data_IF_631103908093
#
_entry.id   IF_631103908093
#
_cell.length_a   1.000
_cell.length_b   1.000
_cell.length_c   1.000
_cell.angle_alpha   90.00
_cell.angle_beta   90.00
_cell.angle_gamma   90.00
#
_symmetry.space_group_name_H-M   'P 1'
#
loop_
_entity.id
_entity.type
_entity.pdbx_description
1 polymer ?
#
# COMPACT_ATOMS: atom_id res chain seq x y z
N UNK A 1 38.81 63.15 5.53
CA UNK A 1 38.10 62.02 5.92
C UNK A 1 36.87 61.81 5.61
N UNK A 2 35.82 62.58 5.57
CA UNK A 2 34.45 61.76 4.92
C UNK A 2 34.84 61.17 3.65
N UNK A 3 35.22 61.49 2.87
CA UNK A 3 35.48 60.68 1.53
C UNK A 3 35.85 59.12 1.73
N UNK A 4 36.31 58.96 2.88
CA UNK A 4 37.37 57.57 2.55
C UNK A 4 35.73 56.73 3.37
N UNK A 5 35.48 57.62 4.93
CA UNK A 5 34.30 56.91 5.09
C UNK A 5 32.94 56.60 4.15
N UNK A 6 33.03 57.73 3.10
CA UNK A 6 31.79 56.85 2.23
C UNK A 6 32.43 56.09 1.62
N UNK A 7 33.32 55.63 0.98
CA UNK A 7 34.07 54.80 -0.09
C UNK A 7 33.59 53.55 1.11
N UNK A 8 34.27 53.28 1.89
CA UNK A 8 34.21 52.14 2.85
C UNK A 8 32.76 51.81 3.32
N UNK A 9 31.68 52.59 3.68
CA UNK A 9 30.82 52.29 3.69
C UNK A 9 29.89 51.71 2.42
N UNK A 10 30.08 52.40 1.36
CA UNK A 10 30.13 52.19 0.31
C UNK A 10 29.95 50.22 -0.12
N UNK A 11 31.21 49.97 -0.13
CA UNK A 11 31.75 49.18 -0.08
C UNK A 11 31.59 48.18 0.68
N UNK A 12 31.17 48.19 1.75
CA UNK A 12 30.83 47.25 2.92
C UNK A 12 29.02 47.16 2.62
N UNK A 13 28.60 47.86 2.18
CA UNK A 13 26.67 47.64 1.79
C UNK A 13 26.75 46.32 0.41
N UNK A 14 27.79 46.97 -0.20
CA UNK A 14 27.51 45.86 -1.75
C UNK A 14 28.60 44.43 -1.15
N UNK A 15 28.78 44.21 -0.26
CA UNK A 15 29.74 42.62 0.48
C UNK A 15 28.36 41.97 0.72
N UNK A 16 27.77 43.12 1.78
CA UNK A 16 26.69 42.96 2.25
C UNK A 16 25.54 42.30 1.46
N UNK A 17 25.15 42.80 0.67
CA UNK A 17 23.85 42.46 -1.03
C UNK A 17 24.93 41.90 -1.52
N UNK A 18 25.56 41.12 -1.79
CA UNK A 18 26.03 40.36 -2.63
C UNK A 18 26.39 39.06 -1.58
N UNK A 19 26.48 38.73 -0.06
CA UNK A 19 26.71 38.10 0.80
C UNK A 19 25.19 37.24 0.92
N UNK A 20 23.92 38.50 0.81
CA UNK A 20 22.75 37.94 1.21
C UNK A 20 22.05 37.43 -0.43
N UNK A 21 22.39 37.97 -1.43
CA UNK A 21 21.99 37.58 -2.45
C UNK A 21 22.27 36.03 -2.99
N UNK A 22 23.89 35.88 -2.78
CA UNK A 22 24.54 34.51 -2.87
C UNK A 22 23.69 33.51 -1.61
N UNK A 23 23.50 33.79 -0.13
CA UNK A 23 22.71 32.93 1.02
C UNK A 23 21.93 32.56 0.44
N UNK A 24 20.45 33.46 -0.51
CA UNK A 24 19.20 33.11 -0.94
C UNK A 24 19.40 32.42 -2.18
N UNK A 25 20.73 32.26 -2.99
CA UNK A 25 20.56 31.73 -4.03
C UNK A 25 21.03 29.91 -3.94
N UNK A 26 21.94 29.85 -2.84
CA UNK A 26 22.02 28.84 -2.28
C UNK A 26 21.40 28.17 -1.43
N UNK A 27 20.51 28.45 -0.42
CA UNK A 27 19.34 28.40 0.33
C UNK A 27 17.86 27.52 -0.83
N UNK A 28 18.25 28.46 -1.90
CA UNK A 28 16.99 27.95 -2.73
C UNK A 28 17.40 26.56 -3.88
N UNK A 29 18.45 26.60 -4.03
CA UNK A 29 19.24 25.12 -4.60
C UNK A 29 19.38 24.04 -3.78
N UNK A 30 19.68 24.44 -2.22
CA UNK A 30 19.76 23.65 -1.60
C UNK A 30 18.31 23.04 -1.10
N UNK A 31 17.16 23.85 -1.14
CA UNK A 31 15.92 23.29 -0.67
C UNK A 31 15.08 22.77 -1.85
N UNK A 32 15.41 22.92 -3.61
CA UNK A 32 15.41 22.35 -4.48
C UNK A 32 16.04 20.28 -4.27
N UNK A 33 17.21 20.71 -4.05
CA UNK A 33 18.06 19.47 -3.82
C UNK A 33 17.41 18.52 -2.48
N UNK A 34 16.77 19.27 -1.16
CA UNK A 34 16.28 18.54 -0.38
C UNK A 34 15.06 17.67 -0.87
N UNK A 35 13.84 18.67 -1.57
CA UNK A 35 12.84 18.11 -2.18
C UNK A 35 13.05 17.32 -2.89
N UNK A 36 13.97 16.95 -4.07
CA UNK A 36 14.11 16.28 -4.90
C UNK A 36 15.27 14.55 -4.75
N UNK A 37 15.75 14.64 -3.37
CA UNK A 37 15.87 13.70 -2.78
C UNK A 37 14.93 13.45 -1.63
N UNK A 38 13.86 13.80 -1.32
CA UNK A 38 12.52 13.92 -0.48
C UNK A 38 11.73 12.95 -1.13
N UNK A 39 11.47 13.19 -2.76
CA UNK A 39 10.53 13.02 -3.83
C UNK A 39 11.56 11.70 -4.09
N UNK A 40 12.70 11.37 -4.75
CA UNK A 40 13.39 9.74 -4.99
C UNK A 40 12.91 8.76 -3.71
N UNK A 41 13.72 9.47 -2.30
CA UNK A 41 13.22 8.75 -1.21
C UNK A 41 11.86 8.23 -1.09
N UNK A 42 10.68 8.55 -1.44
CA UNK A 42 9.78 8.73 -1.00
C UNK A 42 9.24 7.47 -2.17
N UNK A 43 9.47 8.05 -3.40
CA UNK A 43 9.42 6.79 -4.96
C UNK A 43 10.17 5.70 -4.34
N UNK A 44 11.64 5.45 -3.67
CA UNK A 44 12.04 4.33 -3.33
C UNK A 44 11.24 3.34 -2.48
N UNK A 45 10.99 4.31 -1.03
CA UNK A 45 9.61 3.63 0.12
C UNK A 45 8.75 2.92 -0.47
N UNK A 46 7.94 3.60 -1.42
CA UNK A 46 6.74 2.97 -1.88
C UNK A 46 7.30 1.79 -2.90
N UNK A 47 8.04 1.37 -3.78
CA UNK A 47 8.69 0.49 -4.18
C UNK A 47 9.38 -0.61 -3.79
N UNK A 48 9.77 -0.12 -2.21
CA UNK A 48 9.62 -1.33 -1.65
C UNK A 48 8.55 -2.00 -0.94
N UNK A 49 7.56 -1.01 -0.12
CA UNK A 49 6.28 -1.90 -0.23
C UNK A 49 5.64 -2.60 -0.90
N UNK A 50 5.60 -1.89 -2.20
CA UNK A 50 4.77 -2.71 -3.14
C UNK A 50 5.92 -4.26 -3.55
N UNK A 51 7.16 -4.02 -3.37
CA UNK A 51 7.48 -5.45 -3.37
C UNK A 51 7.72 -6.08 -2.17
N UNK A 52 7.48 -5.95 -1.03
CA UNK A 52 6.97 -6.92 0.23
C UNK A 52 5.44 -7.29 0.01
N UNK A 53 4.50 -6.47 -0.56
CA UNK A 53 3.20 -6.78 -0.48
C UNK A 53 3.27 -8.06 -1.78
N UNK A 54 3.97 -8.14 -2.81
CA UNK A 54 3.80 -8.74 -3.92
C UNK A 54 5.05 -10.28 -3.36
N UNK A 55 6.01 -9.71 -2.58
CA UNK A 55 6.25 -11.15 -1.99
C UNK A 55 5.51 -12.18 -0.74
N UNK A 56 5.01 -11.14 -0.22
CA UNK A 56 4.38 -12.13 0.95
C UNK A 56 3.13 -12.66 0.49
N UNK A 57 2.41 -11.91 -1.16
CA UNK A 57 1.22 -13.02 -1.38
C UNK A 57 1.95 -14.07 -2.12
N UNK A 58 3.58 -13.97 -3.03
CA UNK A 58 3.45 -15.42 -3.59
C UNK A 58 4.09 -16.39 -2.84
N UNK A 59 4.22 -15.88 -1.40
CA UNK A 59 4.71 -17.12 -0.69
C UNK A 59 3.13 -17.81 -0.45
N UNK A 60 1.99 -17.37 -0.33
CA UNK A 60 0.73 -17.68 0.29
C UNK A 60 0.61 -18.71 -1.50
N UNK A 61 0.67 -17.99 -2.68
CA UNK A 61 1.24 -19.31 -3.66
C UNK A 61 1.84 -20.78 -3.83
N UNK A 62 2.80 -20.84 -2.27
CA UNK A 62 3.25 -22.01 -2.26
C UNK A 62 3.28 -22.70 -1.06
N UNK A 63 2.16 -22.08 -0.24
CA UNK A 63 1.94 -22.36 1.04
C UNK A 63 1.26 -24.04 1.29
N UNK A 64 2.19 -24.86 2.02
CA UNK A 64 1.73 -26.17 2.45
C UNK A 64 1.37 -25.90 3.61
N UNK A 65 -0.54 -25.81 3.82
CA UNK A 65 -1.23 -26.09 4.96
C UNK A 65 -0.99 -27.10 6.32
N UNK A 66 -0.24 -28.06 5.71
CA UNK A 66 -0.06 -29.40 6.47
C UNK A 66 0.98 -29.49 7.07
N UNK A 67 2.23 -28.59 6.29
CA UNK A 67 3.48 -28.26 6.73
C UNK A 67 3.76 -27.03 6.92
N UNK A 68 3.26 -25.77 7.23
CA UNK A 68 3.41 -24.62 7.36
C UNK A 68 2.19 -23.84 8.55
N UNK A 69 2.66 -23.42 8.97
CA UNK A 69 1.90 -22.64 10.02
C UNK A 69 1.52 -21.21 9.60
N UNK A 70 0.11 -21.33 9.16
CA UNK A 70 -0.51 -19.93 8.05
C UNK A 70 -0.46 -18.78 9.09
N UNK A 71 -0.42 -18.56 10.42
CA UNK A 71 -0.33 -17.45 11.12
C UNK A 71 0.55 -16.56 10.52
N UNK A 72 1.65 -17.12 10.43
CA UNK A 72 3.15 -15.56 10.21
C UNK A 72 2.42 -15.10 8.99
N UNK A 73 2.23 -15.99 7.86
CA UNK A 73 2.16 -16.10 6.76
C UNK A 73 0.59 -14.62 6.56
N UNK A 74 -0.21 -14.97 7.02
CA UNK A 74 -1.48 -14.41 7.10
C UNK A 74 -1.21 -12.66 7.71
N UNK A 75 -0.52 -13.21 8.82
CA UNK A 75 -0.12 -11.97 9.45
C UNK A 75 0.77 -10.81 8.85
N UNK A 76 1.54 -11.10 8.10
CA UNK A 76 2.94 -11.00 7.43
C UNK A 76 1.93 -9.98 5.89
N UNK A 77 1.01 -10.88 5.43
CA UNK A 77 0.63 -10.29 3.83
C UNK A 77 -0.47 -9.23 4.08
N UNK A 78 -1.19 -8.98 5.43
CA UNK A 78 -1.43 -8.29 6.06
C UNK A 78 -1.06 -7.07 5.82
N UNK A 79 0.11 -6.79 7.12
CA UNK A 79 0.82 -6.08 7.27
C UNK A 79 1.02 -5.30 6.30
N UNK A 80 1.77 -5.85 5.59
CA UNK A 80 2.59 -5.75 4.30
C UNK A 80 1.45 -4.52 3.38
N UNK A 81 0.08 -5.55 3.50
CA UNK A 81 -1.08 -4.57 2.40
C UNK A 81 -1.36 -3.50 2.81
N UNK A 82 -1.65 -3.20 4.62
CA UNK A 82 -1.40 -2.19 5.41
C UNK A 82 -0.66 -0.72 5.48
N UNK A 83 0.78 -1.76 5.35
CA UNK A 83 1.76 -0.35 4.80
C UNK A 83 1.17 0.34 3.12
N UNK A 84 0.84 -0.59 2.31
CA UNK A 84 0.86 0.23 1.24
C UNK A 84 -0.56 0.91 1.17
N UNK A 85 -1.79 0.65 1.47
CA UNK A 85 -2.64 1.41 1.78
C UNK A 85 -2.33 2.94 2.57
N UNK A 86 -1.46 2.62 3.63
CA UNK A 86 -1.08 3.98 4.40
C UNK A 86 -0.13 4.64 3.55
N UNK A 87 0.91 4.23 2.71
CA UNK A 87 1.55 4.76 1.89
C UNK A 87 0.86 5.34 0.73
N UNK A 88 0.02 5.26 0.46
CA UNK A 88 -1.16 6.04 -0.85
C UNK A 88 -2.59 6.13 -0.40
N UNK A 89 -2.15 6.89 0.06
CA UNK A 89 -3.86 7.77 1.52
C UNK A 89 -4.63 8.59 -0.19
N UNK A 90 -4.09 8.93 -1.00
CA UNK A 90 -5.15 9.18 -2.17
C UNK A 90 -5.81 7.99 -3.13
N UNK A 91 -5.18 6.92 -2.82
CA UNK A 91 -6.15 5.95 -3.47
C UNK A 91 -7.13 5.14 -2.71
N UNK A 92 -8.22 6.18 -2.35
CA UNK A 92 -9.24 5.79 -1.58
C UNK A 92 -9.98 4.57 -1.57
N UNK A 93 -9.98 4.04 -2.49
CA UNK A 93 -11.13 2.41 -2.88
C UNK A 93 -9.84 1.39 -2.42
N UNK A 94 -8.43 1.58 -2.20
CA UNK A 94 -7.70 0.85 -2.02
C UNK A 94 -7.51 -0.38 -0.61
N UNK A 95 -8.12 0.53 0.22
CA UNK A 95 -8.51 -0.09 1.93
C UNK A 95 -9.48 -1.25 1.43
N UNK A 96 -10.45 -0.31 0.85
CA UNK A 96 -11.68 -1.56 0.63
C UNK A 96 -11.54 -2.60 -0.53
N UNK A 97 -10.35 -2.29 -1.30
CA UNK A 97 -9.85 -3.78 -2.57
C UNK A 97 -9.20 -4.28 -1.64
N UNK A 98 -8.56 -3.49 -0.44
CA UNK A 98 -7.01 -4.43 0.04
C UNK A 98 -7.93 -5.67 1.23
N UNK A 99 -9.18 -4.68 1.86
CA UNK A 99 -10.28 -6.02 2.63
C UNK A 99 -10.44 -6.73 2.30
N UNK A 100 -11.21 -6.93 0.83
CA UNK A 100 -12.13 -7.99 0.14
C UNK A 100 -11.19 -8.85 -0.80
N UNK A 101 -10.22 -8.23 -0.91
CA UNK A 101 -8.92 -9.77 -1.10
C UNK A 101 -8.83 -10.33 -0.53
N UNK A 102 -7.80 -9.45 0.87
CA UNK A 102 -7.64 -10.38 1.98
C UNK A 102 -8.58 -11.43 2.70
N UNK A 103 -9.85 -11.02 2.61
CA UNK A 103 -11.28 -12.06 2.65
C UNK A 103 -11.35 -13.38 1.89
N UNK A 104 -11.44 -13.33 0.48
CA UNK A 104 -11.14 -14.20 -0.52
C UNK A 104 -10.42 -14.81 -0.47
N UNK A 105 -8.65 -13.99 -0.35
CA UNK A 105 -7.26 -15.14 0.32
C UNK A 105 -7.67 -15.97 1.58
N UNK A 106 -8.54 -15.59 2.07
CA UNK A 106 -8.35 -16.43 3.79
C UNK A 106 -9.67 -17.62 3.39
N UNK A 107 -10.71 -16.99 2.58
CA UNK A 107 -11.38 -17.98 2.06
C UNK A 107 -10.97 -19.32 1.22
N UNK A 108 -10.19 -18.83 -0.16
CA UNK A 108 -9.61 -19.68 -0.55
C UNK A 108 -8.89 -20.56 0.43
N UNK A 109 -7.94 -20.21 0.93
CA UNK A 109 -6.83 -21.17 2.19
C UNK A 109 -7.93 -22.40 3.35
N UNK A 110 -8.62 -21.57 3.52
CA UNK A 110 -10.20 -22.62 4.07
C UNK A 110 -10.47 -23.82 3.03
N UNK A 111 -10.80 -22.87 2.32
CA UNK A 111 -11.57 -24.23 1.48
C UNK A 111 -10.04 -25.29 0.76
N UNK A 112 -8.74 -24.99 0.02
CA UNK A 112 -7.75 -25.72 0.61
C UNK A 112 -7.59 -26.65 1.43
N UNK A 113 -7.89 -25.98 2.40
CA UNK A 113 -7.35 -26.95 3.73
C UNK A 113 -8.77 -28.22 3.94
N UNK A 114 -9.92 -27.32 3.47
CA UNK A 114 -11.07 -28.64 3.89
C UNK A 114 -10.99 -29.64 2.92
N UNK A 115 -10.41 -29.36 1.53
CA UNK A 115 -10.34 -30.57 0.22
C UNK A 115 -9.01 -31.34 0.88
N UNK A 116 -7.65 -30.62 1.37
CA UNK A 116 -6.49 -31.41 2.07
C UNK A 116 -6.97 -32.10 3.21
N UNK A 117 -7.76 -32.03 3.85
CA UNK A 117 -8.33 -32.86 5.13
C UNK A 117 -9.14 -34.23 4.63
N UNK A 118 -9.82 -34.19 3.07
CA UNK A 118 -10.24 -35.03 2.69
C UNK A 118 -9.84 -36.05 1.67
N UNK A 119 -8.41 -35.44 1.22
CA UNK A 119 -7.61 -35.84 0.13
C UNK A 119 -6.21 -35.23 0.36
N UNK A 120 -5.39 -35.91 1.38
CA UNK A 120 -4.05 -35.39 1.70
C UNK A 120 -3.07 -35.31 0.37
N UNK A 121 -2.99 -35.43 -0.74
CA UNK A 121 -2.37 -35.65 -1.70
C UNK A 121 -2.82 -34.39 -2.77
N UNK A 122 -4.11 -33.74 -2.49
CA UNK A 122 -4.60 -32.84 -2.85
C UNK A 122 -3.30 -31.30 -2.83
N UNK A 123 -3.48 -30.22 -3.98
CA UNK A 123 -2.53 -29.18 -3.95
C UNK A 123 -3.54 -28.03 -3.81
N UNK A 124 -3.32 -27.12 -2.97
CA UNK A 124 -3.92 -25.89 -2.59
C UNK A 124 -4.33 -24.98 -3.78
N UNK A 125 -5.39 -25.64 -4.47
CA UNK A 125 -5.10 -24.92 -6.18
C UNK A 125 -5.95 -23.23 -5.93
N UNK A 126 -6.85 -23.27 -4.88
CA UNK A 126 -8.32 -21.71 -4.85
C UNK A 126 -7.25 -21.04 -4.32
N UNK A 127 -5.83 -21.28 -3.41
CA UNK A 127 -5.18 -19.74 -3.07
C UNK A 127 -3.80 -19.70 -3.92
N UNK A 128 -3.43 -20.86 -4.51
CA UNK A 128 -3.18 -20.64 -5.53
C UNK A 128 -3.23 -19.90 -6.42
N UNK A 129 -4.66 -20.07 -7.61
CA UNK A 129 -4.81 -19.49 -8.16
C UNK A 129 -5.40 -17.77 -7.60
N UNK A 130 -5.47 -17.35 -6.85
CA UNK A 130 -6.35 -16.39 -6.19
C UNK A 130 -4.74 -15.76 -5.76
N UNK A 131 -4.09 -16.32 -5.51
CA UNK A 131 -2.51 -15.31 -4.81
C UNK A 131 -2.07 -14.98 -6.76
N UNK A 132 -1.94 -15.79 -7.10
CA UNK A 132 -1.50 -15.41 -8.77
C UNK A 132 -2.35 -14.49 -9.54
N UNK A 133 -3.51 -14.57 -9.41
CA UNK A 133 -4.46 -13.08 -10.01
C UNK A 133 -4.14 -11.61 -9.22
N UNK A 134 -4.32 -11.85 -7.82
CA UNK A 134 -3.88 -10.74 -7.08
C UNK A 134 -2.37 -10.53 -6.86
N UNK A 135 -1.26 -10.68 -7.65
CA UNK A 135 -0.38 -10.46 -8.12
C UNK A 135 -0.04 -10.00 -9.18
N UNK A 136 -1.01 -10.48 -10.02
CA UNK A 136 -1.13 -9.72 -11.44
C UNK A 136 -1.75 -8.63 -11.02
N UNK A 137 -2.59 -7.96 -10.74
CA UNK A 137 -3.29 -7.23 -10.09
C UNK A 137 -2.98 -5.87 -9.38
N UNK A 138 -1.46 -6.45 -8.33
CA UNK A 138 -0.85 -5.48 -7.81
C UNK A 138 0.38 -5.28 -8.87
N UNK A 139 0.98 -5.89 -9.44
CA UNK A 139 2.09 -5.53 -10.51
C UNK A 139 1.18 -4.41 -11.74
N UNK A 140 0.69 -4.49 -12.09
CA UNK A 140 -0.34 -3.80 -13.01
C UNK A 140 -0.68 -2.65 -12.13
N UNK A 141 -1.25 -2.31 -11.01
CA UNK A 141 -1.31 -1.04 -10.28
C UNK A 141 0.08 -0.64 -10.42
N UNK A 142 1.12 -1.24 -9.39
CA UNK A 142 2.86 -0.59 -9.47
C UNK A 142 2.89 0.13 -11.13
N UNK A 143 2.53 -0.74 -12.01
CA UNK A 143 2.61 0.00 -13.84
C UNK A 143 2.03 1.29 -13.57
N UNK A 144 0.93 0.64 -14.02
CA UNK A 144 0.12 1.87 -14.70
C UNK A 144 -0.64 3.09 -13.65
N UNK A 145 -0.28 2.88 -12.31
CA UNK A 145 -0.75 3.50 -11.14
C UNK A 145 -2.28 3.56 -10.84
N UNK A 146 -2.76 5.03 -10.08
CA UNK A 146 -4.56 4.56 -9.62
C UNK A 146 -5.44 4.29 -11.10
N UNK A 147 -6.16 3.97 -10.68
CA UNK A 147 -7.47 3.37 -11.59
C UNK A 147 -8.64 3.23 -10.82
N UNK A 148 -9.43 4.29 -10.10
CA UNK A 148 -10.52 3.98 -9.12
C UNK A 148 -11.79 3.17 -9.95
N UNK A 149 -12.16 3.00 -10.99
CA UNK A 149 -13.25 2.31 -11.34
C UNK A 149 -12.97 0.69 -11.74
N UNK A 150 -11.45 0.59 -12.15
CA UNK A 150 -10.85 -0.77 -12.26
C UNK A 150 -10.68 -1.48 -10.52
N UNK A 151 -9.96 -0.74 -9.49
CA UNK A 151 -10.12 -0.93 -8.22
C UNK A 151 -12.01 -1.38 -8.05
N UNK A 152 -12.76 -0.12 -7.97
CA UNK A 152 -14.10 -0.10 -7.36
C UNK A 152 -14.68 -1.95 -8.16
N UNK A 153 -13.89 -2.01 -9.54
CA UNK A 153 -14.58 -3.68 -10.19
C UNK A 153 -13.41 -4.46 -9.66
N UNK A 154 -12.72 -4.93 -8.81
CA UNK A 154 -11.80 -5.62 -8.69
C UNK A 154 -12.69 -5.98 -7.04
N UNK A 155 -13.34 -5.08 -6.42
CA UNK A 155 -13.52 -5.07 -5.18
C UNK A 155 -14.64 -5.84 -5.37
N UNK A 156 -15.99 -5.36 -6.37
CA UNK A 156 -17.08 -6.19 -6.60
C UNK A 156 -16.93 -7.54 -6.89
N UNK A 157 -15.80 -7.35 -7.61
CA UNK A 157 -15.30 -9.58 -8.05
C UNK A 157 -15.00 -10.05 -6.87
N UNK A 158 -14.19 -9.72 -6.14
CA UNK A 158 -13.59 -10.41 -4.78
C UNK A 158 -14.74 -10.70 -3.69
N UNK A 159 -15.79 -9.82 -4.12
CA UNK A 159 -17.07 -10.02 -3.46
C UNK A 159 -18.30 -11.09 -3.29
N UNK A 160 -18.24 -11.12 -5.18
CA UNK A 160 -18.69 -12.34 -5.61
C UNK A 160 -18.09 -13.12 -5.98
N UNK A 161 -16.63 -13.52 -5.92
CA UNK A 161 -15.95 -14.79 -5.61
C UNK A 161 -16.03 -15.60 -4.08
N UNK A 162 -16.31 -14.08 -3.36
CA UNK A 162 -16.48 -14.95 -2.12
C UNK A 162 -17.42 -15.32 -1.87
N UNK A 163 -18.46 -14.80 -2.11
CA UNK A 163 -20.13 -15.40 -2.77
C UNK A 163 -20.25 -16.82 -2.89
N UNK A 164 -19.54 -17.17 -4.45
CA UNK A 164 -19.42 -18.20 -5.23
C UNK A 164 -18.70 -19.59 -4.31
N UNK A 165 -17.74 -19.20 -3.43
CA UNK A 165 -16.91 -19.68 -2.67
C UNK A 165 -17.70 -20.51 -1.69
N UNK A 166 -18.63 -19.68 -0.68
CA UNK A 166 -19.14 -19.76 0.39
C UNK A 166 -20.41 -20.73 -0.12
N UNK A 167 -21.11 -20.26 -1.57
CA UNK A 167 -22.19 -21.04 -1.89
C UNK A 167 -21.88 -22.53 -2.43
N UNK A 168 -20.57 -22.80 -3.01
CA UNK A 168 -20.05 -23.75 -3.23
C UNK A 168 -20.10 -25.00 -2.70
N UNK A 169 -19.82 -24.64 -0.92
CA UNK A 169 -19.64 -25.37 0.27
C UNK A 169 -20.63 -25.32 1.08
N UNK A 170 -21.96 -24.44 0.98
CA UNK A 170 -23.18 -24.50 1.31
C UNK A 170 -22.47 -23.95 3.02
N UNK A 171 -21.52 -22.70 2.89
CA UNK A 171 -20.75 -21.72 4.06
C UNK A 171 -22.01 -20.62 4.02
N UNK A 172 -21.79 -20.31 5.39
CA UNK A 172 -22.28 -18.78 5.53
C UNK A 172 -21.28 -17.67 4.86
N UNK A 173 -21.80 -16.52 4.43
CA UNK A 173 -20.98 -15.45 4.33
C UNK A 173 -20.81 -14.81 5.33
N UNK A 174 -19.62 -14.69 5.42
CA UNK A 174 -19.12 -13.85 6.65
C UNK A 174 -19.78 -12.21 6.78
N UNK A 175 -20.06 -11.76 7.79
CA UNK A 175 -20.88 -10.47 8.20
C UNK A 175 -19.77 -9.29 7.51
N UNK A 176 -20.33 -8.59 6.63
CA UNK A 176 -19.65 -6.82 6.47
C UNK A 176 -19.34 -6.20 7.43
N UNK A 177 -19.84 -6.23 8.17
CA UNK A 177 -19.82 -5.49 9.48
C UNK A 177 -19.55 -6.29 10.60
N UNK A 178 -18.57 -6.49 11.80
CA UNK A 178 -18.19 -7.26 12.93
C UNK A 178 -19.96 -6.83 13.72
N UNK A 179 -20.59 -7.32 14.22
CA UNK A 179 -21.61 -6.97 15.13
C UNK A 179 -20.75 -6.28 16.44
N UNK A 180 -21.66 -4.94 17.03
CA UNK A 180 -21.13 -4.14 18.34
C UNK A 180 -19.58 -3.16 18.09
N UNK A 181 -18.80 -3.21 16.36
CA UNK A 181 -18.02 -2.47 16.04
C UNK A 181 -18.08 -1.39 15.42
N UNK A 182 -18.64 -0.36 15.53
CA UNK A 182 -18.61 0.86 14.54
C UNK A 182 -17.63 1.27 13.90
N UNK A 183 -17.75 1.66 12.74
CA UNK A 183 -16.44 2.38 12.02
C UNK A 183 -16.69 3.72 12.37
N UNK A 184 -15.31 4.44 12.82
CA UNK A 184 -15.72 6.09 12.94
C UNK A 184 -16.32 6.40 11.56
N UNK A 185 -17.33 7.33 11.39
CA UNK A 185 -17.58 8.10 10.44
C UNK A 185 -16.25 9.05 10.20
N UNK A 186 -16.27 9.68 8.81
CA UNK A 186 -15.22 10.48 7.87
C UNK A 186 -16.02 11.63 8.27
N UNK A 187 -16.66 12.17 9.29
CA UNK A 187 -17.49 13.24 9.15
C UNK A 187 -16.59 14.08 10.55
N UNK A 188 -15.76 14.78 10.22
CA UNK A 188 -15.70 15.57 11.68
C UNK A 188 -16.70 16.87 11.52
N UNK A 189 -17.80 16.68 11.97
CA UNK A 189 -18.78 17.64 12.47
C UNK A 189 -17.99 18.76 13.12
N UNK A 190 -18.61 20.04 12.32
CA UNK A 190 -17.52 21.13 12.45
C UNK A 190 -18.46 21.81 13.33
N UNK A 191 -17.42 22.02 14.87
CA UNK A 191 -18.90 23.07 16.00
C UNK A 191 -19.06 24.37 15.14
#
# INVERSE_FOLDING_TARGET
MDVVALVLAGLSLLVAVLALFSSHSRANESNRLAREALAEARSSKVGDIWAAVIRSVNHRMTFNPTAEDAGPMLRDARADLMALVDALPEWGALGEWAAHEQALGALAAHADLEDMTSDPQRLPEHSARWGAAFVINLRRFRATGYDEQMMRRLTDNAREQSRHVCAARGWELPPEAMPGIALLDETPEKP
#
